data_IF_991680720951
#
_entry.id   IF_991680720951
#
_cell.length_a   1.000
_cell.length_b   1.000
_cell.length_c   1.000
_cell.angle_alpha   90.00
_cell.angle_beta   90.00
_cell.angle_gamma   90.00
#
_symmetry.space_group_name_H-M   'P 1'
#
loop_
_entity.id
_entity.type
_entity.pdbx_description
1 polymer ?
#
# COMPACT_ATOMS: atom_id res chain seq x y z
N UNK A 1 -12.37 23.64 4.55
CA UNK A 1 -13.60 22.28 4.87
C UNK A 1 -14.00 21.59 3.27
N UNK A 2 -12.71 20.56 2.87
CA UNK A 2 -13.38 20.57 1.37
C UNK A 2 -14.00 19.14 1.77
N UNK A 3 -15.33 19.20 0.98
CA UNK A 3 -16.09 18.34 1.50
C UNK A 3 -16.21 16.98 0.25
N UNK A 4 -15.45 16.05 0.50
CA UNK A 4 -15.00 15.25 -0.13
C UNK A 4 -16.06 13.64 -0.32
N UNK A 5 -17.48 13.93 -0.18
CA UNK A 5 -18.20 13.31 -0.67
C UNK A 5 -18.04 13.24 -2.49
N UNK A 6 -17.37 12.24 -2.20
CA UNK A 6 -17.35 11.71 -4.07
C UNK A 6 -19.15 11.49 -3.45
N UNK A 7 -20.27 11.84 -4.88
CA UNK A 7 -20.69 11.66 -4.49
C UNK A 7 -20.67 10.38 -5.87
N UNK A 8 -20.71 9.37 -5.64
CA UNK A 8 -20.71 8.34 -7.01
C UNK A 8 -22.29 8.68 -7.72
N UNK A 9 -21.50 9.17 -8.78
CA UNK A 9 -23.40 9.45 -9.60
C UNK A 9 -23.66 8.05 -10.63
N UNK A 10 -24.60 7.52 -9.86
CA UNK A 10 -25.19 6.33 -9.67
C UNK A 10 -25.58 6.32 -11.46
N UNK A 11 -25.74 7.32 -12.05
CA UNK A 11 -25.95 7.30 -13.47
C UNK A 11 -24.71 7.12 -14.38
N UNK A 12 -23.48 7.03 -13.73
CA UNK A 12 -22.51 6.82 -14.88
C UNK A 12 -22.60 5.21 -15.15
N UNK A 13 -23.03 4.21 -13.83
CA UNK A 13 -23.13 2.69 -14.47
C UNK A 13 -24.75 2.61 -14.83
N UNK A 14 -25.76 3.14 -15.00
CA UNK A 14 -27.24 2.69 -14.90
C UNK A 14 -27.54 2.83 -16.20
N UNK A 15 -26.85 3.71 -16.98
CA UNK A 15 -27.47 3.87 -18.55
C UNK A 15 -26.47 3.57 -20.20
N UNK A 16 -26.77 2.09 -20.04
CA UNK A 16 -26.78 1.53 -21.33
C UNK A 16 -27.76 1.01 -21.23
N UNK A 17 -28.71 2.04 -22.12
CA UNK A 17 -30.26 1.78 -23.04
C UNK A 17 -29.67 1.41 -24.23
N UNK A 18 -30.24 0.06 -24.21
CA UNK A 18 -30.25 -0.62 -25.77
C UNK A 18 -30.09 0.24 -26.72
N UNK A 19 -28.66 0.75 -27.63
CA UNK A 19 -28.62 1.81 -28.63
C UNK A 19 -27.20 2.19 -28.77
N UNK A 20 -27.10 2.87 -27.49
CA UNK A 20 -25.74 3.94 -27.39
C UNK A 20 -24.47 3.24 -26.44
N UNK A 21 -23.60 2.46 -26.70
CA UNK A 21 -22.52 2.13 -26.72
C UNK A 21 -21.98 3.56 -26.14
N UNK A 22 -21.95 3.82 -24.54
CA UNK A 22 -21.67 5.02 -24.03
C UNK A 22 -20.29 5.24 -23.93
N UNK A 23 -19.41 6.68 -24.62
CA UNK A 23 -18.20 6.98 -24.82
C UNK A 23 -17.42 6.09 -24.12
N UNK A 24 -17.64 5.94 -22.99
CA UNK A 24 -16.65 5.38 -21.77
C UNK A 24 -16.32 3.74 -21.97
N UNK A 25 -17.81 3.42 -22.19
CA UNK A 25 -17.50 1.84 -23.05
C UNK A 25 -16.46 1.72 -24.21
N UNK A 26 -16.87 2.54 -24.81
CA UNK A 26 -15.72 2.48 -26.36
C UNK A 26 -14.41 2.49 -26.01
N UNK A 27 -14.36 3.93 -24.98
CA UNK A 27 -12.67 3.97 -24.77
C UNK A 27 -12.71 2.90 -23.77
N UNK A 28 -12.75 2.13 -22.70
CA UNK A 28 -12.65 1.18 -21.80
C UNK A 28 -12.24 0.25 -22.50
N UNK A 29 -13.32 -0.46 -23.68
CA UNK A 29 -12.88 -1.67 -24.82
C UNK A 29 -11.90 -1.37 -25.30
N UNK A 30 -11.28 -0.16 -26.08
CA UNK A 30 -10.10 0.30 -26.99
C UNK A 30 -8.92 -0.16 -25.91
N UNK A 31 -8.79 0.49 -24.95
CA UNK A 31 -7.65 0.65 -23.44
C UNK A 31 -7.47 -0.63 -23.40
N UNK A 32 -8.34 -1.77 -22.71
CA UNK A 32 -8.20 -2.62 -22.51
C UNK A 32 -7.96 -3.54 -23.69
N UNK A 33 -7.89 -3.83 -25.18
CA UNK A 33 -7.67 -3.79 -26.35
C UNK A 33 -5.78 -4.07 -26.40
N UNK A 34 -5.95 -2.34 -26.44
CA UNK A 34 -4.47 -1.81 -26.28
C UNK A 34 -3.44 -2.17 -25.78
N UNK A 35 -3.75 -2.88 -24.20
CA UNK A 35 -3.66 -3.46 -22.75
C UNK A 35 -2.93 -4.55 -23.04
N UNK A 36 -4.21 -5.32 -23.47
CA UNK A 36 -3.81 -7.02 -23.91
C UNK A 36 -2.90 -7.18 -25.46
N UNK A 37 -2.70 -6.32 -25.92
CA UNK A 37 -1.72 -6.42 -27.10
C UNK A 37 -0.51 -5.92 -26.85
N UNK A 38 -0.15 -4.98 -25.77
CA UNK A 38 1.39 -5.16 -24.91
C UNK A 38 1.75 -6.23 -24.50
N UNK A 39 0.19 -6.49 -23.38
CA UNK A 39 0.62 -8.01 -22.45
C UNK A 39 0.88 -8.57 -23.30
N UNK A 40 0.25 -9.60 -24.61
CA UNK A 40 1.01 -10.58 -25.14
C UNK A 40 2.18 -10.20 -25.65
N UNK A 41 2.53 -9.03 -26.38
CA UNK A 41 3.94 -8.70 -27.02
C UNK A 41 4.81 -8.98 -25.94
N UNK A 42 4.89 -8.62 -24.56
CA UNK A 42 5.62 -8.45 -23.79
C UNK A 42 5.72 -10.23 -23.17
N UNK A 43 4.91 -10.80 -22.88
CA UNK A 43 4.92 -12.25 -22.71
C UNK A 43 5.77 -13.25 -24.50
N UNK A 44 5.73 -12.91 -25.74
CA UNK A 44 6.41 -13.48 -26.55
C UNK A 44 7.76 -12.92 -26.49
N UNK A 45 8.30 -11.99 -25.65
CA UNK A 45 9.57 -11.92 -25.57
C UNK A 45 10.41 -12.91 -25.07
N UNK A 46 10.15 -13.85 -24.18
CA UNK A 46 10.51 -15.05 -23.62
C UNK A 46 11.76 -14.37 -22.41
N UNK A 47 12.08 -13.37 -22.99
CA UNK A 47 13.04 -12.86 -21.84
C UNK A 47 12.66 -12.03 -20.97
N UNK A 48 13.36 -11.47 -19.76
CA UNK A 48 13.33 -10.57 -18.42
C UNK A 48 13.36 -8.95 -19.35
N UNK A 49 12.65 -8.32 -18.91
CA UNK A 49 13.06 -6.62 -19.04
C UNK A 49 13.14 -5.85 -17.74
N UNK A 50 14.62 -5.42 -17.39
CA UNK A 50 14.82 -4.89 -16.57
C UNK A 50 15.22 -3.44 -16.58
N UNK A 51 14.08 -2.87 -15.20
CA UNK A 51 13.67 -1.43 -15.03
C UNK A 51 14.27 -0.96 -14.17
N UNK A 52 14.84 0.06 -14.61
CA UNK A 52 16.17 0.97 -13.60
C UNK A 52 15.88 2.53 -13.84
N UNK A 53 16.04 2.83 -12.51
CA UNK A 53 15.95 4.80 -12.24
C UNK A 53 18.03 5.18 -12.96
N UNK A 54 17.64 6.45 -13.17
CA UNK A 54 19.10 6.67 -13.33
C UNK A 54 19.55 7.53 -11.99
N UNK A 55 20.96 7.21 -12.00
CA UNK A 55 21.50 8.08 -10.53
C UNK A 55 20.84 9.23 -9.81
N UNK A 56 20.29 9.54 -11.15
CA UNK A 56 19.83 11.58 -10.36
C UNK A 56 18.52 11.02 -9.71
N UNK A 57 18.01 10.50 -10.68
CA UNK A 57 16.58 9.91 -10.43
C UNK A 57 16.29 9.11 -8.91
N UNK A 58 17.70 8.06 -8.68
CA UNK A 58 17.64 7.74 -6.99
C UNK A 58 18.04 8.58 -6.10
N UNK A 59 19.03 9.15 -6.47
CA UNK A 59 19.15 10.37 -5.74
C UNK A 59 18.24 11.06 -5.25
N UNK A 60 17.25 11.78 -5.88
CA UNK A 60 15.86 12.36 -5.89
C UNK A 60 15.19 11.99 -4.96
N UNK A 61 14.73 10.39 -5.55
CA UNK A 61 13.61 9.69 -4.97
C UNK A 61 14.42 9.72 -3.15
N UNK A 62 15.85 9.01 -2.75
CA UNK A 62 16.21 8.68 -1.55
C UNK A 62 16.15 10.42 -1.12
N UNK A 63 16.03 11.81 -1.51
CA UNK A 63 15.98 12.63 -0.57
C UNK A 63 14.92 12.85 0.09
N UNK A 64 13.71 13.12 -1.37
CA UNK A 64 12.44 12.82 -0.61
C UNK A 64 11.55 12.34 0.10
N UNK A 65 12.11 10.81 0.32
CA UNK A 65 11.68 10.16 1.14
C UNK A 65 12.48 10.26 2.67
N UNK A 66 13.49 10.57 2.50
CA UNK A 66 14.50 11.20 3.86
C UNK A 66 13.27 12.21 4.73
N UNK A 67 13.33 13.47 3.82
CA UNK A 67 12.39 14.58 3.90
C UNK A 67 10.95 14.59 4.50
N UNK A 68 10.15 13.43 3.94
CA UNK A 68 9.01 12.89 4.10
C UNK A 68 9.01 11.33 5.65
N UNK A 69 9.78 11.19 5.72
CA UNK A 69 9.85 10.55 6.77
C UNK A 69 10.07 10.74 7.74
N UNK A 70 10.68 12.01 7.83
CA UNK A 70 11.49 12.70 8.88
C UNK A 70 10.37 13.85 9.62
N UNK A 71 9.23 14.57 8.54
CA UNK A 71 7.86 15.10 8.57
C UNK A 71 7.07 13.89 9.16
N UNK A 72 6.58 12.89 9.08
CA UNK A 72 5.26 12.00 8.93
C UNK A 72 5.56 11.12 10.12
N UNK A 73 7.12 10.77 10.53
CA UNK A 73 7.38 10.07 11.50
C UNK A 73 7.26 11.17 12.88
N UNK A 74 7.45 12.20 12.70
CA UNK A 74 7.74 13.00 13.81
C UNK A 74 6.04 13.33 14.60
N UNK A 75 4.74 13.58 12.91
CA UNK A 75 3.75 13.60 13.56
C UNK A 75 2.66 12.36 13.73
N UNK A 76 2.89 11.30 13.02
CA UNK A 76 2.07 9.68 13.13
C UNK A 76 2.81 8.94 13.95
N UNK A 77 4.13 8.87 14.10
CA UNK A 77 4.97 7.85 15.14
C UNK A 77 5.08 7.04 14.46
N UNK A 78 5.54 5.51 15.02
CA UNK A 78 5.84 4.38 14.33
C UNK A 78 4.60 3.11 13.27
N UNK A 79 3.13 4.20 13.84
CA UNK A 79 2.06 3.46 12.88
C UNK A 79 2.22 3.97 11.67
N UNK A 80 2.54 5.14 11.14
CA UNK A 80 2.26 5.10 9.54
C UNK A 80 3.68 4.56 8.85
N UNK A 81 4.67 4.10 9.88
CA UNK A 81 5.86 3.69 9.39
C UNK A 81 6.28 2.27 8.20
N UNK A 82 5.44 1.60 8.58
CA UNK A 82 4.43 0.61 7.33
C UNK A 82 3.95 1.60 6.15
N UNK A 83 3.57 2.31 6.33
CA UNK A 83 3.18 2.67 4.91
C UNK A 83 4.13 3.65 4.07
N UNK A 84 5.08 3.95 4.77
CA UNK A 84 6.26 5.08 4.57
C UNK A 84 7.52 4.10 3.94
N UNK A 85 7.45 2.99 4.24
CA UNK A 85 8.41 2.21 4.11
C UNK A 85 7.51 1.04 2.72
N UNK A 86 6.66 1.12 2.48
CA UNK A 86 5.77 0.50 1.49
C UNK A 86 5.90 1.46 0.22
N UNK A 87 5.96 2.99 0.42
CA UNK A 87 5.44 3.94 -0.54
C UNK A 87 6.79 3.86 -2.28
N UNK A 88 7.80 3.35 -1.48
CA UNK A 88 8.92 3.42 -2.56
C UNK A 88 8.81 2.29 -3.89
N UNK A 89 7.81 1.10 -3.38
CA UNK A 89 8.16 -0.02 -3.83
C UNK A 89 6.95 0.34 -4.81
N UNK A 90 5.68 1.34 -3.90
CA UNK A 90 4.35 1.64 -5.18
C UNK A 90 5.15 2.18 -5.78
N UNK A 91 5.96 2.81 -6.15
CA UNK A 91 6.11 4.35 -7.03
C UNK A 91 7.06 4.02 -8.09
N UNK A 92 8.14 2.92 -7.42
CA UNK A 92 8.70 2.00 -8.58
C UNK A 92 7.91 1.51 -9.23
N UNK A 93 6.79 0.58 -9.00
CA UNK A 93 5.85 -0.09 -10.17
C UNK A 93 5.34 0.79 -10.69
N UNK A 94 4.76 2.26 -10.08
CA UNK A 94 3.92 3.24 -11.10
C UNK A 94 4.83 3.18 -12.17
N UNK A 95 6.15 3.73 -11.89
CA UNK A 95 7.12 3.90 -12.90
C UNK A 95 7.74 2.79 -13.63
N UNK A 96 7.51 1.84 -13.58
CA UNK A 96 7.74 0.38 -14.34
C UNK A 96 6.64 0.58 -15.40
N UNK A 97 5.21 0.28 -14.76
CA UNK A 97 3.80 0.49 -15.62
C UNK A 97 4.22 2.01 -16.88
N UNK A 98 4.24 2.93 -16.22
CA UNK A 98 4.30 4.18 -17.18
C UNK A 98 5.60 3.89 -18.22
N UNK A 99 6.55 3.64 -18.13
CA UNK A 99 7.77 3.17 -19.23
C UNK A 99 7.68 2.07 -19.75
N UNK A 100 6.94 0.90 -19.29
CA UNK A 100 6.42 -0.29 -19.97
C UNK A 100 5.46 0.10 -20.98
N UNK A 101 4.28 1.30 -20.37
CA UNK A 101 2.94 1.99 -21.85
C UNK A 101 3.47 2.39 -22.67
N UNK A 102 5.30 3.04 -22.87
CA UNK A 102 5.59 3.82 -23.80
C UNK A 102 6.52 3.21 -24.61
N UNK A 103 6.95 1.79 -24.28
CA UNK A 103 7.38 0.93 -25.11
C UNK A 103 6.95 0.83 -26.38
N UNK A 104 7.64 0.62 -27.72
CA UNK A 104 7.57 0.71 -29.09
C UNK A 104 7.19 -0.46 -29.09
N UNK A 105 6.22 -0.71 -29.51
CA UNK A 105 5.88 -2.49 -29.76
C UNK A 105 6.17 -2.91 -31.12
N UNK A 106 6.64 -2.06 -31.96
CA UNK A 106 7.31 -2.63 -32.93
C UNK A 106 8.48 -3.29 -33.13
N UNK A 107 9.16 -2.84 -31.66
CA UNK A 107 10.73 -3.43 -31.90
C UNK A 107 10.27 -4.90 -30.90
N UNK A 108 11.67 -5.13 -30.98
CA UNK A 108 11.59 -6.12 -29.79
C UNK A 108 12.00 -5.64 -28.79
N UNK A 109 11.16 -6.47 -27.42
CA UNK A 109 11.11 -5.68 -25.73
C UNK A 109 12.99 -5.75 -25.30
N UNK A 110 13.09 -4.58 -25.02
CA UNK A 110 14.84 -4.23 -24.52
C UNK A 110 15.06 -4.63 -23.38
N UNK A 111 16.07 -5.77 -23.59
CA UNK A 111 16.52 -5.94 -21.96
C UNK A 111 16.79 -5.31 -20.60
N UNK A 112 16.24 -4.14 -21.09
CA UNK A 112 16.94 -2.70 -19.96
C UNK A 112 16.30 -1.47 -20.73
N UNK A 113 15.49 -0.97 -19.73
CA UNK A 113 14.61 0.04 -19.50
C UNK A 113 15.08 0.97 -18.89
N UNK A 114 15.62 2.41 -18.67
CA UNK A 114 15.63 3.34 -17.73
C UNK A 114 14.55 4.32 -17.82
N UNK A 115 13.78 4.60 -16.65
CA UNK A 115 12.50 5.54 -16.61
C UNK A 115 13.28 6.88 -17.38
N UNK A 116 12.20 7.54 -18.07
CA UNK A 116 12.06 8.40 -18.64
C UNK A 116 11.94 9.51 -17.56
N UNK A 117 12.72 11.04 -18.06
CA UNK A 117 12.10 12.14 -16.85
C UNK A 117 10.87 12.27 -16.39
N UNK A 118 9.65 12.19 -17.37
CA UNK A 118 8.52 12.40 -17.48
C UNK A 118 7.97 11.90 -16.99
N UNK A 119 8.19 10.27 -17.34
CA UNK A 119 7.73 9.44 -16.36
C UNK A 119 8.04 9.03 -14.84
N UNK A 120 9.41 9.57 -14.67
CA UNK A 120 9.46 9.88 -13.47
C UNK A 120 8.65 10.86 -12.30
N UNK A 121 8.70 11.97 -13.14
CA UNK A 121 8.40 12.82 -12.76
C UNK A 121 6.66 12.73 -12.19
N UNK A 122 5.99 12.08 -13.11
CA UNK A 122 4.65 11.23 -13.04
C UNK A 122 4.71 10.66 -11.91
N UNK A 123 5.55 10.22 -11.62
CA UNK A 123 6.04 8.78 -10.64
C UNK A 123 5.67 9.28 -9.38
N UNK A 124 6.27 10.26 -9.15
CA UNK A 124 6.72 11.36 -8.17
C UNK A 124 5.58 11.79 -7.42
N UNK A 125 4.75 12.68 -8.71
CA UNK A 125 3.42 13.42 -8.13
C UNK A 125 2.35 12.37 -7.94
N UNK A 126 2.17 11.56 -8.34
CA UNK A 126 1.12 10.14 -7.93
C UNK A 126 1.83 9.73 -6.84
N UNK A 127 3.16 9.32 -6.34
CA UNK A 127 3.37 8.96 -5.19
C UNK A 127 3.13 10.26 -3.83
N UNK A 128 3.65 11.28 -3.80
CA UNK A 128 3.51 12.48 -2.93
C UNK A 128 1.96 12.25 -2.72
N UNK A 129 1.04 12.47 -4.14
CA UNK A 129 -0.21 12.16 -3.34
C UNK A 129 -0.85 11.34 -2.61
N UNK A 130 -0.49 9.93 -3.06
CA UNK A 130 -1.20 8.97 -2.19
C UNK A 130 -0.67 8.96 -1.02
N UNK A 131 0.48 9.69 -0.99
CA UNK A 131 1.08 9.31 0.47
C UNK A 131 0.29 10.78 1.23
N UNK A 132 -0.12 11.84 0.81
CA UNK A 132 -0.98 13.40 1.41
C UNK A 132 -2.01 12.15 2.07
N UNK A 133 -2.87 11.63 1.06
CA UNK A 133 -3.98 10.39 1.03
C UNK A 133 -3.90 9.90 2.03
N UNK A 134 -2.80 8.85 2.09
CA UNK A 134 -2.63 7.71 3.62
C UNK A 134 -2.79 8.88 4.56
N UNK A 135 -2.24 9.59 4.56
CA UNK A 135 -1.76 10.77 5.92
C UNK A 135 -3.26 11.22 6.34
N UNK A 136 -3.82 11.74 5.25
CA UNK A 136 -4.91 12.01 5.69
C UNK A 136 -6.42 10.64 6.24
N UNK A 137 -6.38 10.13 5.35
CA UNK A 137 -7.36 8.83 6.08
C UNK A 137 -6.40 8.26 7.39
N UNK A 138 -5.16 8.29 7.68
CA UNK A 138 -4.39 8.28 9.07
C UNK A 138 -4.86 9.43 10.27
N UNK A 139 -5.10 10.37 10.10
CA UNK A 139 -5.79 11.38 10.72
C UNK A 139 -6.94 11.07 11.00
N UNK A 140 -7.74 10.63 10.31
CA UNK A 140 -9.01 10.54 10.15
C UNK A 140 -9.56 9.34 11.32
N UNK A 141 -8.75 8.30 11.40
CA UNK A 141 -8.87 6.99 12.33
C UNK A 141 -8.94 7.17 13.67
N UNK A 142 -10.20 6.85 14.09
CA UNK A 142 -10.39 7.29 15.34
C UNK A 142 -8.98 6.91 16.36
N UNK A 143 -8.64 7.43 17.45
CA UNK A 143 -7.24 7.53 17.63
C UNK A 143 -7.58 5.63 18.34
N UNK A 144 -6.41 5.52 17.70
CA UNK A 144 -5.71 3.86 18.20
C UNK A 144 -5.19 4.38 19.31
N UNK A 145 -5.76 4.57 20.94
CA UNK A 145 -4.68 5.17 22.02
C UNK A 145 -3.44 4.43 21.96
N UNK A 146 -2.09 5.58 21.94
CA UNK A 146 -1.28 4.98 21.96
C UNK A 146 -0.78 3.94 22.70
N UNK A 147 -0.76 2.19 22.43
CA UNK A 147 -0.28 1.64 23.41
C UNK A 147 1.16 2.27 23.94
N UNK A 148 1.60 1.94 25.59
CA UNK A 148 2.99 1.98 25.67
C UNK A 148 3.69 1.87 24.71
N UNK A 149 5.15 2.48 24.09
CA UNK A 149 5.96 1.84 23.48
C UNK A 149 6.60 0.91 24.26
N UNK A 150 6.90 -0.38 23.67
CA UNK A 150 7.00 -1.16 24.52
C UNK A 150 6.63 -2.57 23.91
N UNK A 151 5.60 -2.84 23.22
CA UNK A 151 4.66 -3.52 22.62
C UNK A 151 4.80 -4.26 21.51
N UNK A 152 6.15 -4.06 20.67
CA UNK A 152 5.98 -4.12 19.23
C UNK A 152 5.78 -5.38 18.86
N UNK A 153 4.65 -5.83 18.24
CA UNK A 153 4.29 -7.21 17.52
C UNK A 153 3.35 -8.13 18.02
N UNK A 154 2.89 -7.87 18.98
CA UNK A 154 1.64 -8.35 20.16
C UNK A 154 0.29 -8.43 18.45
N UNK A 155 -0.07 -9.46 18.11
CA UNK A 155 -1.36 -9.59 17.43
C UNK A 155 -2.78 -9.08 18.05
N UNK A 156 -3.87 -8.49 17.07
CA UNK A 156 -5.02 -8.21 18.11
C UNK A 156 -5.45 -8.99 19.38
N UNK A 157 -5.26 -10.54 19.13
CA UNK A 157 -6.02 -11.34 20.04
C UNK A 157 -4.95 -11.65 21.02
N UNK A 158 -3.20 -10.97 21.26
CA UNK A 158 -2.46 -11.16 22.21
C UNK A 158 -3.31 -9.67 23.20
N UNK A 159 -3.39 -8.45 22.78
CA UNK A 159 -4.13 -7.66 22.86
C UNK A 159 -4.90 -7.61 23.84
N UNK A 160 -6.08 -8.48 23.37
CA UNK A 160 -7.18 -8.53 23.53
C UNK A 160 -7.15 -9.90 24.72
N UNK A 161 -5.86 -10.87 25.10
CA UNK A 161 -5.83 -11.60 25.87
C UNK A 161 -5.64 -11.10 27.20
N UNK A 162 -4.02 -9.73 27.21
CA UNK A 162 -4.45 -9.08 28.16
C UNK A 162 -4.82 -8.01 28.95
N UNK A 163 -5.64 -7.34 27.78
CA UNK A 163 -7.03 -6.50 28.24
C UNK A 163 -7.93 -7.11 29.06
N UNK A 164 -7.86 -8.36 29.03
CA UNK A 164 -8.86 -9.40 29.35
C UNK A 164 -8.60 -9.95 30.93
N UNK A 165 -7.22 -9.86 31.05
CA UNK A 165 -6.68 -10.20 32.04
C UNK A 165 -6.68 -9.10 33.35
N UNK A 166 -7.37 -9.93 34.52
CA UNK A 166 -7.26 -8.74 35.66
C UNK A 166 -6.02 -8.23 36.11
N UNK A 167 -5.84 -7.20 37.37
CA UNK A 167 -4.50 -6.58 37.02
C UNK A 167 -3.50 -7.43 38.02
N UNK A 168 -4.38 -8.49 38.72
CA UNK A 168 -3.85 -9.05 39.70
C UNK A 168 -4.61 -10.94 39.22
N UNK A 169 -3.28 -11.58 38.36
CA UNK A 169 -4.45 -12.78 37.93
C UNK A 169 -3.33 -14.36 38.36
N UNK A 170 -3.76 -15.40 38.22
CA UNK A 170 -3.59 -16.60 38.67
C UNK A 170 -3.02 -17.07 36.58
N UNK A 171 -2.37 -18.49 37.39
CA UNK A 171 -1.84 -19.42 35.44
C UNK A 171 -2.96 -19.13 35.38
N UNK A 172 -4.51 -20.09 36.05
CA UNK A 172 -5.52 -20.71 36.01
C UNK A 172 -6.65 -19.62 35.50
N UNK A 173 -6.48 -18.43 35.55
CA UNK A 173 -7.27 -17.08 35.13
C UNK A 173 -6.85 -17.07 33.30
N UNK A 174 -5.79 -17.03 33.48
CA UNK A 174 -4.87 -16.81 31.85
C UNK A 174 -5.20 -18.18 30.99
N UNK A 175 -5.12 -19.61 31.77
CA UNK A 175 -5.78 -20.31 31.44
C UNK A 175 -7.06 -20.37 30.28
N UNK A 176 -8.19 -20.07 31.13
CA UNK A 176 -9.86 -19.86 31.30
C UNK A 176 -9.80 -18.73 30.09
N UNK A 177 -9.07 -17.52 30.00
CA UNK A 177 -9.13 -16.44 29.02
C UNK A 177 -8.28 -16.75 27.85
N UNK A 178 -7.30 -17.91 27.45
CA UNK A 178 -7.04 -18.38 26.33
C UNK A 178 -7.96 -19.20 25.71
N UNK A 179 -8.49 -19.97 26.54
CA UNK A 179 -9.46 -20.91 25.92
C UNK A 179 -10.91 -19.97 25.45
N UNK A 180 -10.81 -18.91 26.03
CA UNK A 180 -12.60 -18.44 25.60
C UNK A 180 -12.02 -17.40 24.20
N UNK A 181 -10.11 -17.10 24.06
CA UNK A 181 -10.32 -16.47 22.89
C UNK A 181 -9.68 -17.53 21.66
N UNK A 182 -9.61 -18.99 22.26
CA UNK A 182 -9.60 -19.85 21.05
C UNK A 182 -7.57 -20.10 20.92
N UNK A 183 -6.99 -19.13 21.98
CA UNK A 183 -5.74 -19.13 21.83
C UNK A 183 -4.96 -21.01 22.24
N UNK A 184 -3.79 -21.58 22.45
CA UNK A 184 -3.34 -22.49 22.11
C UNK A 184 -3.01 -21.87 23.85
N UNK A 185 -2.48 -22.95 24.71
CA UNK A 185 -1.21 -23.04 25.86
C UNK A 185 -0.11 -22.75 25.92
N UNK A 186 0.32 -23.06 24.74
CA UNK A 186 1.79 -23.08 24.37
C UNK A 186 2.34 -21.54 23.50
N UNK A 187 1.08 -20.91 23.25
CA UNK A 187 0.68 -19.43 22.64
C UNK A 187 0.83 -18.60 23.59
N UNK A 188 -0.20 -18.83 24.63
CA UNK A 188 -0.35 -18.05 26.40
C UNK A 188 0.88 -17.82 26.90
N UNK A 189 1.42 -19.62 27.25
CA UNK A 189 2.77 -19.67 27.94
C UNK A 189 3.57 -18.62 27.38
N UNK A 190 4.27 -18.62 25.88
CA UNK A 190 5.21 -17.79 25.08
C UNK A 190 4.65 -15.83 25.27
N UNK A 191 3.58 -15.73 25.46
CA UNK A 191 3.45 -14.37 25.86
C UNK A 191 3.71 -14.33 27.38
N UNK A 192 3.07 -14.78 27.89
CA UNK A 192 3.76 -14.63 29.63
C UNK A 192 5.00 -14.88 29.89
N UNK A 193 5.85 -15.37 29.53
CA UNK A 193 7.05 -15.26 29.59
C UNK A 193 7.95 -13.88 28.94
N UNK A 194 7.29 -13.70 27.76
CA UNK A 194 7.94 -12.59 27.44
C UNK A 194 7.31 -10.94 27.93
N UNK A 195 6.51 -11.45 29.07
CA UNK A 195 6.35 -9.91 29.59
C UNK A 195 6.47 -10.08 30.94
N UNK A 196 7.30 -11.25 31.55
CA UNK A 196 7.74 -11.31 32.93
C UNK A 196 9.46 -11.22 33.10
N UNK A 197 10.30 -10.57 32.15
CA UNK A 197 11.06 -9.91 32.43
C UNK A 197 11.18 -8.19 32.71
#
# INVERSE_FOLDING_TARGET
VVNSRMEFDDQVWDTATEGDTPYEAVLYNRLASELGDRYLWMEEARHECYFYLSDTQLKTIRRMFRSEYDVYSKEFGDLFDASLKRMPVIMKRIGMILTGLRLDMTKPLPERVICSDEDFQTMLLIGHKLLMHAALVYQMMPELKPTPMGEIGSSMLQRQFFQMLPTDFTKQDAVKQAEVLGISVETMKRWLTKYHC
#
